data_IF_613328196604
#
_entry.id   IF_613328196604
#
_cell.length_a   1.000
_cell.length_b   1.000
_cell.length_c   1.000
_cell.angle_alpha   90.00
_cell.angle_beta   90.00
_cell.angle_gamma   90.00
#
_symmetry.space_group_name_H-M   'P 1'
#
loop_
_entity.id
_entity.type
_entity.pdbx_description
1 polymer ?
#
# COMPACT_ATOMS: atom_id res chain seq x y z
N UNK A 1 -35.28 -6.17 8.32
CA UNK A 1 -34.92 -4.69 9.14
C UNK A 1 -33.57 -4.82 10.06
N UNK A 2 -33.39 -4.78 11.37
CA UNK A 2 -32.59 -4.64 12.08
C UNK A 2 -31.20 -5.71 11.60
N UNK A 3 -31.42 -6.82 11.33
CA UNK A 3 -31.05 -7.77 11.24
C UNK A 3 -29.98 -7.68 9.76
N UNK A 4 -30.26 -6.63 8.94
CA UNK A 4 -29.81 -6.27 7.68
C UNK A 4 -28.91 -5.05 7.85
N UNK A 5 -29.08 -4.33 8.88
CA UNK A 5 -28.33 -3.23 8.98
C UNK A 5 -27.00 -3.52 9.97
N UNK A 6 -27.58 -4.13 10.71
CA UNK A 6 -26.09 -5.22 11.45
C UNK A 6 -25.15 -5.56 10.64
N UNK A 7 -25.95 -6.51 9.87
CA UNK A 7 -25.07 -6.90 8.25
C UNK A 7 -24.18 -6.26 7.27
N UNK A 8 -24.98 -5.11 7.17
CA UNK A 8 -24.30 -3.76 6.28
C UNK A 8 -23.04 -3.34 7.21
N UNK A 9 -23.10 -2.77 8.52
CA UNK A 9 -22.22 -2.44 9.50
C UNK A 9 -21.14 -3.35 9.70
N UNK A 10 -21.51 -4.69 10.10
CA UNK A 10 -20.44 -5.95 10.48
C UNK A 10 -19.40 -5.90 8.37
N UNK A 11 -19.98 -6.10 7.43
CA UNK A 11 -19.10 -6.57 6.19
C UNK A 11 -18.34 -4.52 5.89
N UNK A 12 -18.92 -3.72 6.64
CA UNK A 12 -18.26 -2.63 6.31
C UNK A 12 -16.85 -2.62 7.73
N UNK A 13 -17.39 -2.66 8.48
CA UNK A 13 -16.12 -3.18 9.77
C UNK A 13 -14.88 -4.00 9.10
N UNK A 14 -15.51 -5.03 8.77
CA UNK A 14 -14.56 -6.02 8.20
C UNK A 14 -14.03 -5.46 6.90
N UNK A 15 -14.67 -4.79 6.24
CA UNK A 15 -13.94 -4.99 4.83
C UNK A 15 -12.68 -3.81 5.02
N UNK A 16 -12.95 -2.48 5.96
CA UNK A 16 -12.19 -1.40 6.19
C UNK A 16 -11.20 -2.20 7.48
N UNK A 17 -11.26 -3.11 7.64
CA UNK A 17 -10.16 -3.46 8.74
C UNK A 17 -8.89 -4.14 7.59
N UNK A 18 -9.61 -4.98 6.65
CA UNK A 18 -8.83 -5.72 5.27
C UNK A 18 -8.32 -4.76 4.41
N UNK A 19 -8.75 -3.43 4.09
CA UNK A 19 -8.19 -2.68 3.44
C UNK A 19 -6.85 -2.04 4.57
N UNK A 20 -7.00 -1.73 5.49
CA UNK A 20 -6.32 -1.27 6.41
C UNK A 20 -4.86 -2.39 6.88
N UNK A 21 -5.43 -3.06 7.07
CA UNK A 21 -3.80 -4.63 6.79
C UNK A 21 -3.24 -4.85 5.57
N UNK A 22 -3.67 -4.61 4.04
CA UNK A 22 -3.35 -4.24 3.49
C UNK A 22 -2.35 -2.88 2.97
N UNK A 23 -3.28 -2.17 4.02
CA UNK A 23 -2.38 -0.50 3.41
C UNK A 23 -1.12 -0.89 4.61
N UNK A 24 -0.90 -1.34 5.89
CA UNK A 24 -0.22 -1.25 6.33
C UNK A 24 0.92 -2.79 5.87
N UNK A 25 0.55 -3.87 5.43
CA UNK A 25 1.77 -4.62 4.69
C UNK A 25 2.28 -4.36 3.37
N UNK A 26 1.37 -3.33 2.96
CA UNK A 26 2.26 -2.67 1.78
C UNK A 26 3.54 -1.70 2.37
N UNK A 27 3.18 -1.01 2.98
CA UNK A 27 4.09 0.13 3.99
C UNK A 27 5.43 -0.90 3.92
N UNK A 28 4.44 -1.70 5.12
CA UNK A 28 5.80 -3.14 5.01
C UNK A 28 6.87 -3.35 4.61
N UNK A 29 6.51 -3.85 3.50
CA UNK A 29 7.23 -4.40 2.18
C UNK A 29 8.21 -3.10 1.51
N UNK A 30 7.09 -1.79 1.60
CA UNK A 30 8.33 -0.89 0.82
C UNK A 30 9.26 -0.86 1.60
N UNK A 31 9.14 -0.68 2.94
CA UNK A 31 10.44 -0.29 4.33
C UNK A 31 11.46 -1.21 4.16
N UNK A 32 10.72 -2.48 4.21
CA UNK A 32 12.06 -3.69 3.95
C UNK A 32 12.64 -3.71 2.49
N UNK A 33 12.20 -2.86 1.26
CA UNK A 33 12.31 -3.03 0.21
C UNK A 33 13.59 -1.41 -0.07
N UNK A 34 13.80 -0.79 0.98
CA UNK A 34 14.29 0.05 1.10
C UNK A 34 13.82 1.47 0.80
N UNK A 35 12.85 1.94 0.94
CA UNK A 35 11.75 3.00 0.65
C UNK A 35 11.67 3.96 2.21
N UNK A 36 12.04 5.10 2.11
CA UNK A 36 12.12 6.00 2.86
C UNK A 36 11.71 7.23 3.29
N UNK A 37 10.62 7.83 3.79
CA UNK A 37 10.51 8.78 3.96
C UNK A 37 9.13 8.93 3.08
N UNK A 38 8.61 9.88 1.98
CA UNK A 38 8.13 9.84 1.43
C UNK A 38 7.73 8.74 0.25
N UNK A 39 8.61 8.28 -0.02
CA UNK A 39 8.86 6.61 -1.44
C UNK A 39 7.97 5.69 -0.31
N UNK A 40 7.86 5.52 0.93
CA UNK A 40 7.30 4.59 1.55
C UNK A 40 5.80 4.35 1.23
N UNK A 41 5.06 5.54 1.24
CA UNK A 41 3.40 5.70 0.78
C UNK A 41 3.47 5.89 -0.54
N UNK A 42 4.49 6.39 -1.40
CA UNK A 42 4.08 6.09 -2.62
C UNK A 42 4.43 5.03 -3.21
N UNK A 43 5.36 3.95 -2.78
CA UNK A 43 5.28 2.70 -2.84
C UNK A 43 4.24 1.44 -2.49
N UNK A 44 3.51 2.06 -1.67
CA UNK A 44 2.82 0.93 -0.69
C UNK A 44 1.51 1.49 -1.35
N UNK A 45 1.12 2.87 -1.99
CA UNK A 45 0.10 2.79 -2.90
C UNK A 45 -0.38 2.35 -4.10
N UNK A 46 1.15 2.20 -4.91
CA UNK A 46 1.62 2.16 -6.06
C UNK A 46 1.20 0.64 -5.93
N UNK A 47 1.74 -0.17 -4.57
CA UNK A 47 1.43 -1.96 -4.85
C UNK A 47 -0.30 -2.03 -4.20
N UNK A 48 -0.82 -1.56 -3.98
CA UNK A 48 -2.00 -1.48 -3.36
C UNK A 48 -2.59 -0.99 -4.77
N UNK A 49 -2.58 -0.08 -5.53
CA UNK A 49 -3.67 0.05 -6.76
C UNK A 49 -3.48 -0.62 -7.65
N UNK A 50 -2.39 -1.43 -7.74
CA UNK A 50 -1.86 -2.63 -8.69
C UNK A 50 -2.24 -3.93 -8.27
N UNK A 51 -2.72 -3.91 -6.89
CA UNK A 51 -2.81 -5.54 -6.36
C UNK A 51 -1.81 -6.51 -6.24
N UNK A 52 -0.45 -5.70 -6.28
CA UNK A 52 0.52 -6.67 -6.58
C UNK A 52 1.20 -6.32 -5.41
N UNK A 53 1.07 -6.66 -3.95
CA UNK A 53 1.90 -6.50 -2.53
C UNK A 53 2.51 -7.73 -2.50
N UNK A 54 3.71 -7.27 -2.84
CA UNK A 54 5.11 -8.30 -3.05
C UNK A 54 6.38 -7.67 -3.09
N UNK A 55 7.14 -8.91 -2.15
CA UNK A 55 8.81 -7.70 -1.62
C UNK A 55 9.05 -7.61 -3.56
N UNK A 56 8.92 -8.37 -4.39
CA UNK A 56 9.94 -8.39 -5.84
C UNK A 56 9.42 -7.12 -6.06
N UNK A 57 8.45 -6.67 -6.58
CA UNK A 57 7.43 -5.79 -6.56
C UNK A 57 8.09 -4.57 -6.05
N UNK A 58 8.27 -4.82 -4.81
CA UNK A 58 8.39 -3.00 -3.76
C UNK A 58 9.76 -3.22 -4.13
N UNK A 59 10.99 -3.66 -4.35
CA UNK A 59 12.17 -3.58 -4.73
C UNK A 59 12.03 -2.82 -6.50
N UNK A 60 11.36 -2.99 -7.20
CA UNK A 60 11.03 -2.39 -8.45
C UNK A 60 10.44 -1.37 -8.44
N UNK A 61 9.69 -0.96 -7.62
CA UNK A 61 9.46 0.64 -7.53
C UNK A 61 10.11 1.30 -6.81
N UNK A 62 10.77 1.03 -5.56
CA UNK A 62 11.76 1.79 -5.27
C UNK A 62 13.15 2.18 -6.03
N UNK A 63 13.15 1.18 -6.82
CA UNK A 63 14.80 1.76 -7.65
C UNK A 63 14.05 2.77 -9.02
N UNK A 64 12.86 2.44 -9.32
CA UNK A 64 12.01 3.28 -10.23
C UNK A 64 12.17 4.78 -9.78
N UNK A 65 11.25 5.20 -8.61
CA UNK A 65 11.12 6.43 -8.06
C UNK A 65 12.34 7.07 -7.67
N UNK A 66 13.44 6.16 -6.90
CA UNK A 66 14.78 6.76 -6.80
C UNK A 66 15.16 7.03 -7.89
N UNK A 67 15.26 6.71 -8.67
CA UNK A 67 16.16 7.25 -10.12
C UNK A 67 15.46 8.42 -10.73
N UNK A 68 13.69 8.52 -10.69
CA UNK A 68 13.36 9.73 -10.97
C UNK A 68 13.01 11.15 -10.22
N UNK A 69 13.54 10.99 -9.05
CA UNK A 69 13.64 11.96 -7.78
C UNK A 69 15.38 12.57 -8.08
N UNK A 70 15.74 11.53 -8.44
CA UNK A 70 17.63 12.10 -9.29
C UNK A 70 17.61 12.94 -10.19
N UNK A 71 16.70 12.49 -11.25
CA UNK A 71 17.04 12.77 -12.54
C UNK A 71 15.93 14.28 -12.72
N UNK A 72 14.90 14.94 -11.77
CA UNK A 72 14.84 15.67 -11.40
C UNK A 72 15.05 16.90 -10.68
N UNK A 73 16.31 16.44 -10.26
CA UNK A 73 17.19 17.76 -9.43
C UNK A 73 18.60 18.17 -10.40
N UNK A 74 18.57 17.56 -11.90
CA UNK A 74 19.53 17.64 -12.67
C UNK A 74 19.12 18.85 -13.54
#
# INVERSE_FOLDING_TARGET
GLAQNLAALRALVTEGIQRGHMKLHAKNLAIMAGATGELIDIVAEQMVREGRIRFDYAKELVEKYRKRLGQEKQ
#
